data_IF_863118289673
#
_entry.id   IF_863118289673
#
_cell.length_a   1.000
_cell.length_b   1.000
_cell.length_c   1.000
_cell.angle_alpha   90.00
_cell.angle_beta   90.00
_cell.angle_gamma   90.00
#
_symmetry.space_group_name_H-M   'P 1'
#
loop_
_entity.id
_entity.type
_entity.pdbx_description
1 polymer ?
#
# COMPACT_ATOMS: atom_id res chain seq x y z
N UNK A 1 22.30 -13.24 3.21
CA UNK A 1 23.19 -12.31 2.25
C UNK A 1 24.63 -11.36 1.79
N UNK A 2 25.00 -11.15 0.76
CA UNK A 2 26.50 -10.46 0.76
C UNK A 2 25.78 -9.93 -0.53
N UNK A 3 26.04 -8.30 -0.56
CA UNK A 3 26.64 -7.63 -2.12
C UNK A 3 27.72 -7.16 -2.99
N UNK A 4 28.17 -7.84 -3.70
CA UNK A 4 29.12 -7.54 -4.06
C UNK A 4 28.82 -6.58 -5.14
N UNK A 5 29.81 -5.43 -5.08
CA UNK A 5 30.03 -4.08 -6.09
C UNK A 5 31.31 -4.46 -7.19
N UNK A 6 30.03 -4.25 -8.43
CA UNK A 6 30.73 -4.69 -9.82
C UNK A 6 30.46 -2.95 -10.44
N UNK A 7 31.55 -3.23 -11.51
CA UNK A 7 31.28 -2.08 -12.85
C UNK A 7 31.06 -3.26 -13.91
N UNK A 8 30.09 -3.16 -14.80
CA UNK A 8 29.95 -4.07 -16.04
C UNK A 8 29.58 -3.13 -17.21
N UNK A 9 30.13 -3.22 -18.08
CA UNK A 9 29.92 -2.72 -19.12
C UNK A 9 28.54 -2.86 -19.62
N UNK A 10 27.98 -1.88 -20.47
CA UNK A 10 26.49 -2.59 -21.18
C UNK A 10 27.08 -3.43 -22.24
N UNK A 11 27.77 -3.68 -23.11
CA UNK A 11 28.56 -4.56 -23.83
C UNK A 11 28.28 -6.29 -23.35
N UNK A 12 28.89 -6.13 -22.11
CA UNK A 12 28.79 -6.91 -21.06
C UNK A 12 27.26 -7.60 -20.25
N UNK A 13 26.44 -6.51 -20.12
CA UNK A 13 24.66 -6.92 -19.86
C UNK A 13 23.92 -7.12 -21.28
N UNK A 14 24.54 -6.84 -22.11
CA UNK A 14 24.16 -7.36 -23.67
C UNK A 14 24.10 -8.59 -24.04
N UNK A 15 25.87 -9.35 -23.62
CA UNK A 15 25.85 -10.66 -23.91
C UNK A 15 25.07 -11.64 -22.49
N UNK A 16 24.77 -10.99 -21.48
CA UNK A 16 24.37 -11.43 -20.32
C UNK A 16 22.66 -11.18 -20.35
N UNK A 17 21.86 -11.14 -21.55
CA UNK A 17 20.28 -10.82 -21.79
C UNK A 17 19.59 -12.07 -21.25
N UNK A 18 20.27 -12.82 -22.20
CA UNK A 18 19.12 -14.34 -21.82
C UNK A 18 19.71 -15.03 -21.14
N UNK A 19 20.44 -14.81 -20.11
CA UNK A 19 21.18 -15.08 -18.91
C UNK A 19 20.58 -14.59 -16.90
N UNK A 20 19.36 -13.47 -17.44
CA UNK A 20 19.30 -12.59 -16.09
C UNK A 20 17.71 -12.58 -16.84
N UNK A 21 17.30 -13.38 -15.36
CA UNK A 21 15.73 -13.33 -15.57
C UNK A 21 14.88 -11.65 -15.06
N UNK A 22 14.14 -11.19 -16.08
CA UNK A 22 13.24 -9.73 -15.87
C UNK A 22 12.12 -9.81 -15.31
N UNK A 23 11.50 -11.38 -15.02
CA UNK A 23 10.44 -11.57 -14.39
C UNK A 23 10.35 -12.41 -13.29
N UNK A 24 10.80 -11.47 -11.80
CA UNK A 24 10.65 -12.82 -10.96
C UNK A 24 9.24 -12.44 -10.58
N UNK A 25 8.72 -13.58 -9.81
CA UNK A 25 7.18 -14.19 -9.46
C UNK A 25 6.30 -12.61 -8.19
N UNK A 26 7.46 -11.91 -8.47
CA UNK A 26 6.75 -10.13 -7.09
C UNK A 26 7.02 -9.13 -8.04
N UNK A 27 7.57 -9.01 -9.26
CA UNK A 27 7.35 -7.84 -10.40
C UNK A 27 5.93 -7.57 -10.30
N UNK A 28 6.24 -6.34 -10.82
CA UNK A 28 4.71 -5.30 -11.49
C UNK A 28 5.65 -5.36 -12.50
N UNK A 29 4.07 -5.51 -13.36
CA UNK A 29 4.41 -4.96 -14.97
C UNK A 29 5.48 -3.63 -15.21
N UNK A 30 5.36 -3.81 -16.68
CA UNK A 30 6.46 -2.62 -17.33
C UNK A 30 5.49 -1.38 -17.31
N UNK A 31 6.46 -0.45 -16.20
CA UNK A 31 5.99 0.88 -15.62
C UNK A 31 6.50 1.90 -16.63
N UNK A 32 7.62 1.83 -17.28
CA UNK A 32 7.89 3.59 -17.64
C UNK A 32 7.50 3.23 -19.25
N UNK A 33 6.99 4.90 -18.82
CA UNK A 33 6.49 5.76 -19.83
C UNK A 33 7.66 5.77 -21.39
N UNK A 34 7.29 5.88 -22.66
CA UNK A 34 8.72 5.85 -23.53
C UNK A 34 9.67 6.76 -23.47
N UNK A 35 9.31 8.03 -22.57
CA UNK A 35 9.82 9.02 -22.70
C UNK A 35 10.81 9.34 -21.41
N UNK A 36 10.52 8.06 -20.26
CA UNK A 36 11.78 7.68 -19.38
C UNK A 36 12.79 6.49 -20.07
N UNK A 37 12.43 6.14 -21.11
CA UNK A 37 13.35 5.35 -21.62
C UNK A 37 14.62 5.84 -22.31
N UNK A 38 14.06 7.20 -23.08
CA UNK A 38 15.10 8.02 -24.25
C UNK A 38 15.90 8.09 -23.15
N UNK A 39 15.35 8.92 -21.78
CA UNK A 39 16.27 9.90 -20.97
C UNK A 39 17.28 8.66 -20.27
N UNK A 40 17.25 7.60 -20.49
CA UNK A 40 17.94 6.64 -19.72
C UNK A 40 19.51 6.53 -20.78
N UNK A 41 18.89 6.41 -22.01
CA UNK A 41 20.15 6.62 -23.30
C UNK A 41 20.74 7.29 -23.31
N UNK A 42 19.98 8.94 -23.16
CA UNK A 42 20.73 10.06 -23.53
C UNK A 42 21.60 10.13 -22.21
N UNK A 43 20.87 9.48 -20.91
CA UNK A 43 22.16 9.85 -20.04
C UNK A 43 23.28 8.98 -20.43
N UNK A 44 23.35 8.06 -20.84
CA UNK A 44 24.42 6.70 -20.87
C UNK A 44 25.41 7.42 -22.26
N UNK A 45 24.82 8.31 -22.93
CA UNK A 45 25.09 8.58 -24.64
C UNK A 45 25.84 10.15 -23.76
N UNK A 46 25.50 10.87 -22.72
CA UNK A 46 26.36 12.01 -21.59
C UNK A 46 27.34 11.45 -20.91
N UNK A 47 27.25 10.48 -20.30
CA UNK A 47 28.39 9.56 -19.31
C UNK A 47 27.79 10.02 -17.91
N UNK A 48 26.63 10.58 -17.59
CA UNK A 48 25.95 10.67 -17.06
C UNK A 48 26.01 9.63 -15.62
N UNK A 49 26.32 9.82 -14.84
CA UNK A 49 25.73 8.30 -13.45
C UNK A 49 24.08 8.13 -13.52
N UNK A 50 24.20 6.64 -13.92
CA UNK A 50 22.95 6.20 -13.74
C UNK A 50 22.79 5.16 -12.37
N UNK A 51 21.34 5.05 -12.12
CA UNK A 51 21.47 3.66 -11.12
C UNK A 51 21.75 2.64 -11.06
N UNK A 52 22.30 2.24 -10.02
CA UNK A 52 22.48 0.48 -10.31
C UNK A 52 21.83 -0.07 -10.54
N UNK A 53 21.56 -1.28 -11.24
CA UNK A 53 21.16 -3.08 -11.29
C UNK A 53 21.57 -3.70 -10.31
N UNK A 54 20.53 -3.96 -9.71
CA UNK A 54 20.59 -5.86 -8.47
C UNK A 54 20.27 -6.75 -8.83
N UNK A 55 21.83 -7.71 -9.22
CA UNK A 55 21.30 -9.01 -9.98
C UNK A 55 21.48 -9.97 -8.59
N UNK A 56 20.52 -11.08 -8.34
CA UNK A 56 20.68 -11.82 -7.18
C UNK A 56 21.36 -13.32 -8.29
N UNK A 57 22.51 -13.84 -8.13
CA UNK A 57 23.25 -14.74 -8.58
C UNK A 57 22.31 -16.16 -7.97
N UNK A 58 22.13 -17.03 -9.27
CA UNK A 58 21.36 -18.06 -9.12
C UNK A 58 22.35 -19.74 -8.66
N UNK A 59 21.94 -20.46 -8.10
CA UNK A 59 22.92 -21.90 -7.97
C UNK A 59 23.27 -22.35 -9.84
N UNK A 60 24.28 -23.07 -10.10
CA UNK A 60 24.57 -23.85 -11.01
C UNK A 60 23.56 -24.33 -11.29
N UNK A 61 22.95 -24.87 -12.64
CA UNK A 61 22.07 -25.30 -12.92
C UNK A 61 20.63 -24.86 -13.45
N UNK A 62 20.44 -23.74 -12.90
CA UNK A 62 19.54 -23.08 -12.70
C UNK A 62 19.21 -23.04 -14.29
N UNK A 63 17.99 -22.25 -15.10
CA UNK A 63 17.70 -21.79 -16.50
C UNK A 63 18.50 -20.70 -16.66
N UNK A 64 18.35 -19.56 -15.33
CA UNK A 64 19.39 -18.26 -15.78
C UNK A 64 20.56 -18.49 -14.92
N UNK A 65 21.38 -17.64 -15.12
CA UNK A 65 22.22 -17.32 -14.22
C UNK A 65 22.02 -16.14 -12.85
N UNK A 66 21.24 -15.35 -13.54
CA UNK A 66 21.37 -14.06 -12.60
C UNK A 66 19.45 -13.95 -12.66
N UNK A 67 19.28 -13.49 -11.46
CA UNK A 67 17.63 -12.93 -11.40
C UNK A 67 17.67 -11.32 -10.79
N UNK A 68 16.86 -10.42 -12.17
CA UNK A 68 16.93 -8.76 -11.72
C UNK A 68 16.26 -8.58 -10.44
N UNK A 69 16.70 -8.29 -9.18
CA UNK A 69 16.16 -8.34 -8.62
C UNK A 69 15.25 -5.97 -8.33
N UNK A 70 16.89 -5.54 -8.65
CA UNK A 70 16.16 -4.19 -9.28
C UNK A 70 16.74 -3.12 -10.38
N UNK A 71 16.21 -2.68 -11.49
CA UNK A 71 16.34 -2.02 -12.83
C UNK A 71 16.21 -2.73 -13.47
N UNK A 72 15.61 -3.96 -13.68
CA UNK A 72 14.58 -4.15 -14.71
C UNK A 72 13.89 -3.77 -15.95
N UNK A 73 13.32 -2.24 -15.50
CA UNK A 73 13.03 -1.25 -16.76
C UNK A 73 14.61 -0.70 -17.30
N UNK A 74 15.63 -0.30 -16.59
CA UNK A 74 16.58 -0.09 -17.45
C UNK A 74 17.47 -0.96 -18.18
N UNK A 75 17.43 -2.13 -17.86
CA UNK A 75 18.20 -3.17 -18.83
C UNK A 75 16.90 -3.35 -19.82
N UNK A 76 15.69 -3.71 -19.15
CA UNK A 76 14.91 -3.39 -21.07
C UNK A 76 15.07 -2.41 -21.56
N UNK A 77 15.01 -0.82 -21.07
CA UNK A 77 15.46 0.01 -22.09
C UNK A 77 16.80 0.11 -22.55
N UNK A 78 18.02 -0.62 -22.31
CA UNK A 78 19.47 -0.68 -22.94
C UNK A 78 18.91 -1.70 -23.71
N UNK A 79 18.51 -3.03 -23.88
CA UNK A 79 18.12 -3.99 -24.81
C UNK A 79 17.76 -3.54 -25.98
N UNK A 80 16.25 -3.32 -25.67
CA UNK A 80 14.84 -2.52 -26.31
C UNK A 80 15.83 -1.71 -27.61
N UNK A 81 16.96 -1.11 -27.08
CA UNK A 81 17.60 -0.02 -27.92
C UNK A 81 18.54 -0.55 -28.59
N UNK A 82 19.54 -1.58 -28.08
CA UNK A 82 20.78 -1.79 -29.03
C UNK A 82 20.85 -3.01 -29.48
N UNK A 83 19.77 -3.81 -28.51
CA UNK A 83 19.67 -5.11 -29.69
C UNK A 83 18.45 -5.80 -28.87
N UNK A 84 17.26 -5.13 -29.79
CA UNK A 84 15.73 -5.23 -30.14
C UNK A 84 16.10 -7.04 -30.19
N UNK A 85 14.57 -7.26 -29.85
CA UNK A 85 14.22 -8.97 -29.82
C UNK A 85 13.70 -9.10 -31.66
N UNK A 86 13.45 -10.47 -32.12
CA UNK A 86 13.04 -10.94 -32.86
C UNK A 86 13.41 -9.87 -34.79
N UNK A 87 14.15 -9.30 -34.86
CA UNK A 87 14.67 -8.45 -36.15
C UNK A 87 13.66 -7.15 -36.00
N UNK A 88 13.01 -6.57 -34.58
CA UNK A 88 12.14 -5.70 -34.44
C UNK A 88 13.37 -3.95 -34.70
N UNK A 89 13.03 -2.99 -34.97
CA UNK A 89 13.91 -1.61 -34.91
C UNK A 89 13.70 -1.61 -33.58
N UNK A 90 15.01 -0.96 -33.18
CA UNK A 90 14.82 -0.19 -31.57
C UNK A 90 14.10 0.87 -31.62
N UNK A 91 13.69 1.49 -30.46
CA UNK A 91 12.86 2.37 -30.53
C UNK A 91 14.29 3.51 -30.56
N UNK A 92 13.68 4.88 -31.08
CA UNK A 92 14.40 5.99 -31.76
C UNK A 92 14.48 7.07 -30.56
N UNK A 93 15.47 7.75 -30.04
CA UNK A 93 15.03 8.60 -29.47
C UNK A 93 14.81 9.93 -29.09
N UNK A 94 13.16 9.63 -29.53
CA UNK A 94 12.26 10.76 -29.52
C UNK A 94 11.63 10.82 -28.44
N UNK A 95 12.26 12.17 -27.10
CA UNK A 95 11.63 12.48 -26.29
C UNK A 95 10.33 13.57 -26.25
N UNK A 96 9.90 14.10 -25.05
CA UNK A 96 8.90 15.25 -24.41
C UNK A 96 9.63 16.49 -25.44
N UNK A 97 10.88 16.80 -25.65
CA UNK A 97 11.44 17.58 -26.04
C UNK A 97 13.03 17.30 -27.47
N UNK A 98 12.97 18.03 -28.05
CA UNK A 98 14.56 17.74 -29.01
C UNK A 98 15.93 17.08 -27.80
N UNK A 99 15.88 16.53 -28.39
CA UNK A 99 17.76 16.11 -27.69
C UNK A 99 19.12 17.08 -28.72
N UNK A 100 19.81 17.33 -27.34
CA UNK A 100 20.70 18.46 -28.05
C UNK A 100 21.88 17.60 -28.73
N UNK A 101 22.62 17.58 -29.63
CA UNK A 101 23.35 17.35 -30.50
C UNK A 101 24.76 16.84 -29.73
N UNK A 102 25.95 15.94 -29.55
CA UNK A 102 26.88 15.14 -28.72
C UNK A 102 27.82 15.23 -29.60
N UNK A 103 28.91 16.39 -29.08
CA UNK A 103 29.94 16.48 -29.71
C UNK A 103 29.58 16.52 -31.66
N UNK A 104 28.93 17.37 -31.80
CA UNK A 104 28.50 17.57 -32.94
C UNK A 104 27.36 16.51 -33.69
N UNK A 105 27.31 15.59 -33.07
CA UNK A 105 26.71 14.65 -33.73
C UNK A 105 24.88 14.72 -33.50
N UNK A 106 24.20 14.64 -34.34
CA UNK A 106 22.51 14.91 -33.95
C UNK A 106 22.14 14.02 -33.18
N UNK A 107 21.76 13.50 -32.24
CA UNK A 107 20.94 11.88 -31.62
C UNK A 107 19.64 12.02 -31.15
N UNK A 108 18.86 12.75 -31.43
CA UNK A 108 17.45 12.94 -31.40
C UNK A 108 16.50 12.34 -33.03
N UNK A 109 15.47 11.45 -32.29
CA UNK A 109 15.08 10.61 -33.64
C UNK A 109 16.15 9.41 -33.68
N UNK A 110 17.01 9.75 -33.53
CA UNK A 110 17.65 8.25 -34.10
C UNK A 110 17.46 6.58 -33.05
N UNK A 111 17.78 6.36 -33.87
CA UNK A 111 17.56 4.43 -33.53
C UNK A 111 19.36 4.03 -33.31
N UNK A 112 19.87 3.62 -32.31
CA UNK A 112 20.85 2.73 -32.31
C UNK A 112 21.47 2.31 -33.32
N UNK A 113 20.96 1.94 -34.60
CA UNK A 113 21.95 1.59 -36.07
C UNK A 113 22.20 3.19 -36.66
N UNK A 114 21.65 4.35 -36.06
CA UNK A 114 21.09 5.55 -37.32
C UNK A 114 22.61 6.16 -36.32
N UNK A 115 23.37 5.80 -35.23
CA UNK A 115 24.37 6.31 -34.20
C UNK A 115 25.33 6.55 -34.74
N UNK A 116 26.04 7.56 -34.68
CA UNK A 116 27.45 7.57 -35.30
C UNK A 116 28.56 6.49 -34.30
N UNK A 117 29.94 5.94 -35.47
CA UNK A 117 30.06 4.88 -34.52
C UNK A 117 31.04 5.10 -33.59
N UNK A 118 31.45 6.67 -33.05
CA UNK A 118 31.88 6.82 -31.95
C UNK A 118 30.74 6.77 -31.25
N UNK A 119 29.44 7.23 -30.55
CA UNK A 119 28.93 7.38 -29.48
C UNK A 119 28.36 6.12 -29.55
N UNK A 120 28.59 5.00 -30.56
CA UNK A 120 27.55 3.23 -30.53
C UNK A 120 28.67 2.58 -29.50
N UNK A 121 30.58 3.05 -29.55
CA UNK A 121 31.37 2.47 -28.80
C UNK A 121 31.66 2.57 -27.70
N UNK A 122 31.06 4.39 -27.17
CA UNK A 122 30.96 4.74 -26.03
C UNK A 122 28.98 4.48 -25.16
N UNK A 123 28.34 4.18 -25.98
CA UNK A 123 27.31 3.43 -25.15
C UNK A 123 27.54 1.87 -24.83
N UNK A 124 28.24 0.96 -25.30
CA UNK A 124 28.97 -0.11 -25.41
C UNK A 124 29.68 -0.34 -24.79
N UNK A 125 30.82 0.71 -24.51
CA UNK A 125 31.81 1.08 -23.49
C UNK A 125 31.29 1.26 -22.17
N UNK A 126 30.12 2.12 -21.81
CA UNK A 126 29.98 2.77 -20.38
C UNK A 126 29.33 1.71 -19.47
N UNK A 127 29.94 2.07 -18.28
CA UNK A 127 30.33 1.07 -17.29
C UNK A 127 29.00 1.53 -16.25
N UNK A 128 27.82 0.88 -15.44
CA UNK A 128 27.01 0.91 -15.31
C UNK A 128 27.00 -0.01 -13.66
N UNK A 129 27.24 0.30 -12.50
CA UNK A 129 27.12 -0.32 -11.22
C UNK A 129 26.23 -1.27 -11.03
N UNK A 130 26.93 -2.80 -10.83
CA UNK A 130 26.31 -3.84 -10.48
C UNK A 130 26.32 -4.32 -8.76
N UNK A 131 25.37 -4.34 -8.44
CA UNK A 131 25.10 -4.97 -6.69
C UNK A 131 24.91 -6.49 -7.13
N UNK A 132 26.03 -7.86 -7.14
CA UNK A 132 25.59 -8.54 -7.30
C UNK A 132 25.51 -9.43 -6.23
N UNK A 133 24.08 -9.71 -5.77
CA UNK A 133 23.79 -10.66 -4.63
C UNK A 133 24.40 -11.99 -4.76
N UNK A 134 24.66 -12.54 -3.76
CA UNK A 134 25.06 -13.81 -3.03
C UNK A 134 24.88 -14.39 -2.11
N UNK A 135 24.16 -15.71 -1.98
CA UNK A 135 23.90 -16.47 -0.67
C UNK A 135 22.87 -15.72 0.01
N UNK A 136 21.51 -15.17 -0.77
CA UNK A 136 20.93 -14.68 -0.26
C UNK A 136 19.27 -15.98 0.19
N UNK A 137 18.53 -15.36 1.21
CA UNK A 137 16.92 -16.12 1.10
C UNK A 137 16.24 -15.53 0.22
N UNK A 138 14.94 -15.39 0.13
CA UNK A 138 13.94 -14.94 -1.05
C UNK A 138 13.16 -13.57 0.05
N UNK A 139 13.75 -14.25 1.84
CA UNK A 139 13.14 -12.93 2.39
C UNK A 139 14.12 -11.70 2.73
N UNK A 140 15.80 -12.15 2.51
CA UNK A 140 15.92 -11.04 2.44
C UNK A 140 16.61 -10.48 1.31
N UNK A 141 16.07 -10.93 -0.03
CA UNK A 141 16.19 -9.97 -1.47
C UNK A 141 14.83 -9.31 -1.08
N UNK A 142 13.63 -10.04 -0.96
CA UNK A 142 12.61 -8.75 -0.81
C UNK A 142 12.32 -7.56 0.20
N UNK A 143 13.56 -8.22 1.54
CA UNK A 143 13.93 -7.11 2.15
C UNK A 143 14.69 -5.94 1.46
N UNK A 144 15.37 -6.56 0.62
CA UNK A 144 16.63 -5.35 0.55
C UNK A 144 15.76 -4.53 -1.05
N UNK A 145 14.90 -5.24 -1.53
CA UNK A 145 14.08 -4.77 -2.89
C UNK A 145 13.21 -3.82 -2.23
N UNK A 146 12.62 -4.29 -1.14
CA UNK A 146 11.54 -2.88 -0.54
C UNK A 146 12.41 -1.77 -0.20
N UNK A 147 13.79 -2.20 0.23
CA UNK A 147 14.91 -0.86 0.67
C UNK A 147 15.24 -0.11 -0.33
N UNK A 148 15.37 -1.14 -1.39
CA UNK A 148 16.20 -0.10 -3.00
C UNK A 148 14.64 0.76 -3.84
N UNK A 149 13.24 0.52 -3.32
CA UNK A 149 12.20 0.92 -3.51
C UNK A 149 12.08 2.64 -2.73
N UNK A 150 12.72 2.49 -1.36
CA UNK A 150 12.06 3.86 -0.19
C UNK A 150 12.44 4.85 -0.93
N UNK A 151 12.65 5.43 -2.17
CA UNK A 151 12.33 6.41 -2.98
C UNK A 151 10.85 6.38 -2.92
N UNK A 152 9.95 5.50 -2.70
CA UNK A 152 8.76 5.72 -1.97
C UNK A 152 8.03 4.68 -1.37
N UNK A 153 8.63 4.17 -0.25
CA UNK A 153 8.01 2.78 0.56
C UNK A 153 7.00 3.05 0.56
N UNK A 154 6.67 1.40 0.41
CA UNK A 154 5.54 0.27 0.65
C UNK A 154 5.48 0.85 1.88
N UNK A 155 3.50 1.54 2.72
CA UNK A 155 3.03 2.08 3.64
C UNK A 155 2.80 0.63 4.25
N UNK A 156 2.55 0.49 5.82
CA UNK A 156 2.45 -0.29 6.06
C UNK A 156 1.21 -1.37 5.73
N UNK A 157 0.07 -1.08 5.10
CA UNK A 157 -0.72 -1.54 4.63
C UNK A 157 -0.55 -2.27 3.41
N UNK A 158 0.30 -1.32 1.99
CA UNK A 158 0.81 -2.51 1.18
C UNK A 158 1.55 -3.29 1.24
N UNK A 159 2.28 -3.40 2.67
CA UNK A 159 3.20 -4.71 3.04
C UNK A 159 2.25 -5.76 3.40
N UNK A 160 1.42 -5.47 4.33
CA UNK A 160 0.43 -6.59 4.51
C UNK A 160 -0.35 -6.75 3.70
N UNK A 161 -0.85 -6.09 2.20
CA UNK A 161 -1.41 -7.00 1.63
C UNK A 161 -0.67 -7.58 0.39
N UNK A 162 0.53 -7.57 -0.39
CA UNK A 162 1.44 -8.30 0.07
C UNK A 162 1.89 -9.33 0.44
N UNK A 163 1.60 -9.49 1.55
CA UNK A 163 1.74 -11.15 2.12
C UNK A 163 0.39 -11.97 1.55
N UNK A 164 1.00 -13.35 1.57
CA UNK A 164 -0.19 -14.26 1.39
C UNK A 164 -0.59 -15.00 1.89
N UNK A 165 -2.18 -15.68 2.18
CA UNK A 165 -2.39 -16.26 3.24
C UNK A 165 -3.80 -16.01 3.52
N UNK A 166 -4.53 -16.88 3.71
CA UNK A 166 -5.94 -17.02 3.31
C UNK A 166 -6.99 -15.59 4.18
N UNK A 167 -6.79 -15.18 5.39
CA UNK A 167 -7.05 -13.98 6.25
C UNK A 167 -6.58 -12.36 5.28
N UNK A 168 -5.22 -12.67 4.56
CA UNK A 168 -4.94 -11.77 3.82
C UNK A 168 -6.29 -11.84 2.65
N UNK A 169 -6.34 -12.65 1.89
CA UNK A 169 -7.40 -13.15 1.18
C UNK A 169 -8.90 -12.57 1.06
N UNK A 170 -9.07 -12.94 2.33
CA UNK A 170 -10.82 -12.45 2.85
C UNK A 170 -10.83 -11.51 2.92
N UNK A 171 -9.71 -10.38 3.34
CA UNK A 171 -10.02 -8.70 3.87
C UNK A 171 -9.70 -8.34 2.54
N UNK A 172 -9.07 -8.69 1.58
CA UNK A 172 -8.87 -8.06 0.31
C UNK A 172 -10.10 -8.29 -0.11
N UNK A 173 -10.82 -9.26 -0.47
CA UNK A 173 -12.35 -9.60 -1.16
C UNK A 173 -12.86 -8.61 -0.29
N UNK A 174 -12.92 -8.18 0.67
CA UNK A 174 -13.96 -7.51 1.65
C UNK A 174 -13.54 -6.53 1.05
N UNK A 175 -11.97 -5.75 0.94
CA UNK A 175 -12.22 -4.61 0.81
C UNK A 175 -12.30 -4.32 -0.95
N UNK A 176 -12.80 -4.69 -1.79
CA UNK A 176 -12.81 -4.60 -3.61
C UNK A 176 -13.98 -5.25 -3.36
N UNK A 177 -15.26 -6.36 -2.78
CA UNK A 177 -16.30 -6.12 -3.29
C UNK A 177 -17.36 -5.69 -2.23
N UNK A 178 -17.00 -5.61 -1.60
CA UNK A 178 -18.43 -4.83 -0.44
C UNK A 178 -18.83 -3.25 -0.39
N UNK A 179 -20.39 -3.42 -0.56
CA UNK A 179 -20.68 -1.58 -1.24
C UNK A 179 -20.19 -0.71 -0.19
N UNK A 180 -20.40 -0.36 0.99
CA UNK A 180 -19.61 0.45 1.94
C UNK A 180 -18.54 1.09 1.11
N UNK A 181 -17.55 -0.03 0.73
CA UNK A 181 -16.13 0.92 0.01
C UNK A 181 -16.21 1.16 -1.41
N UNK A 182 -17.87 0.36 -2.06
CA UNK A 182 -17.99 0.57 -3.64
C UNK A 182 -18.50 2.45 -3.28
N UNK A 183 -19.34 2.39 -2.48
CA UNK A 183 -20.30 4.16 -2.13
C UNK A 183 -19.58 4.79 -1.12
N UNK A 184 -18.94 4.34 -0.66
CA UNK A 184 -17.35 5.10 0.59
C UNK A 184 -17.07 6.55 -0.29
N UNK A 185 -16.52 7.64 0.83
CA UNK A 185 -15.95 9.02 -0.04
C UNK A 185 -14.44 8.41 0.63
N UNK A 186 -13.75 7.52 0.49
CA UNK A 186 -12.78 7.06 0.82
C UNK A 186 -11.82 6.95 -0.29
N UNK A 187 -10.74 8.02 -0.50
CA UNK A 187 -9.49 7.66 -2.05
C UNK A 187 -8.74 5.93 -1.44
N UNK A 188 -8.79 5.01 -2.20
CA UNK A 188 -8.67 4.14 -2.33
C UNK A 188 -6.93 4.14 -2.53
N UNK A 189 -6.13 5.02 -2.27
CA UNK A 189 -4.75 5.20 -2.48
C UNK A 189 -3.74 4.19 -1.54
N UNK A 190 -3.01 3.69 -1.91
CA UNK A 190 -1.98 3.40 -1.16
C UNK A 190 -2.60 1.91 -0.59
N UNK A 191 -3.69 1.15 -0.88
CA UNK A 191 -3.98 0.25 -0.33
C UNK A 191 -4.75 0.59 1.06
N UNK A 192 -5.62 1.75 1.14
CA UNK A 192 -6.16 2.13 2.37
C UNK A 192 -7.65 1.58 2.49
N UNK A 193 -8.45 0.92 1.17
CA UNK A 193 -9.78 -0.11 1.27
C UNK A 193 -8.93 -1.38 2.66
N UNK A 194 -8.09 -1.85 2.25
CA UNK A 194 -7.31 -2.82 2.72
C UNK A 194 -7.12 -2.51 4.26
N UNK A 195 -6.08 -1.27 4.55
CA UNK A 195 -5.83 -0.91 5.74
C UNK A 195 -7.32 -1.03 6.58
N UNK A 196 -8.55 -0.14 6.17
CA UNK A 196 -9.86 -0.01 6.85
C UNK A 196 -10.34 -1.53 6.90
N UNK A 197 -10.44 -2.34 6.21
CA UNK A 197 -10.90 -3.80 6.37
C UNK A 197 -10.01 -4.58 7.19
N UNK A 198 -8.94 -4.35 7.11
CA UNK A 198 -7.66 -5.01 8.07
C UNK A 198 -8.44 -4.82 9.53
N UNK A 199 -8.64 -3.59 9.90
CA UNK A 199 -8.81 -2.85 11.34
C UNK A 199 -10.25 -3.34 11.77
N UNK A 200 -11.00 -3.81 10.95
CA UNK A 200 -12.76 -3.88 10.77
C UNK A 200 -12.21 -5.49 11.28
N UNK A 201 -11.55 -6.71 10.52
CA UNK A 201 -11.17 -7.89 10.91
C UNK A 201 -10.48 -8.03 12.17
N UNK A 202 -9.96 -7.14 12.81
CA UNK A 202 -9.13 -7.25 14.17
C UNK A 202 -9.87 -6.81 14.98
N UNK A 203 -10.74 -6.02 15.13
CA UNK A 203 -11.16 -5.79 16.17
C UNK A 203 -12.95 -6.60 16.53
N UNK A 204 -13.26 -7.40 15.04
CA UNK A 204 -13.84 -8.34 14.90
C UNK A 204 -13.23 -9.63 15.67
N UNK A 205 -12.25 -10.02 15.38
CA UNK A 205 -11.42 -11.12 16.12
C UNK A 205 -11.16 -10.82 17.57
N UNK A 206 -10.32 -10.19 17.94
CA UNK A 206 -9.83 -9.99 19.02
C UNK A 206 -11.28 -9.15 20.12
N UNK A 207 -11.96 -8.26 19.67
CA UNK A 207 -13.21 -7.68 20.53
C UNK A 207 -12.41 -6.40 21.80
N UNK A 208 -11.42 -5.73 21.40
CA UNK A 208 -10.75 -4.43 21.98
C UNK A 208 -9.75 -5.15 23.24
N UNK A 209 -9.17 -6.84 23.00
CA UNK A 209 -8.24 -6.97 23.99
C UNK A 209 -6.95 -7.19 23.63
N UNK A 210 -6.52 -6.40 22.23
CA UNK A 210 -5.34 -6.10 21.92
C UNK A 210 -5.15 -4.90 21.35
N UNK A 211 -4.45 -4.33 21.03
CA UNK A 211 -3.79 -2.80 20.11
C UNK A 211 -3.97 -3.59 18.51
N UNK A 212 -4.76 -2.30 18.09
CA UNK A 212 -4.69 -2.66 16.45
C UNK A 212 -3.70 -1.28 15.78
N UNK A 213 -2.49 -1.64 16.15
CA UNK A 213 -1.52 -1.19 15.13
C UNK A 213 -0.57 -2.07 14.04
N UNK A 214 0.21 -1.51 12.92
CA UNK A 214 0.21 -2.16 12.35
C UNK A 214 1.14 -3.43 12.60
N UNK A 215 1.63 -3.76 13.63
CA UNK A 215 2.78 -4.95 14.02
C UNK A 215 1.59 -6.06 14.38
N UNK A 216 0.02 -5.32 15.06
CA UNK A 216 -0.90 -6.48 15.18
C UNK A 216 -1.90 -6.47 13.70
N UNK A 217 -1.65 -5.74 12.95
CA UNK A 217 -2.75 -6.53 12.33
C UNK A 217 -1.60 -6.96 11.72
N UNK A 218 -0.21 -7.21 11.12
CA UNK A 218 0.40 -8.41 10.61
C UNK A 218 0.24 -9.15 11.25
N UNK A 219 0.31 -9.21 12.35
CA UNK A 219 -0.02 -10.80 13.42
C UNK A 219 -1.50 -11.43 13.48
N UNK A 220 -2.09 -10.87 13.13
CA UNK A 220 -3.43 -10.99 12.97
C UNK A 220 -3.23 -12.20 11.73
N UNK A 221 -2.62 -11.40 10.40
CA UNK A 221 -2.45 -12.38 9.75
C UNK A 221 -1.98 -13.89 9.28
N UNK A 222 -0.59 -13.74 10.07
CA UNK A 222 0.40 -14.82 10.87
C UNK A 222 -0.65 -15.49 11.72
N UNK A 223 -1.57 -15.57 12.79
CA UNK A 223 -2.19 -16.15 13.45
C UNK A 223 -2.94 -17.03 12.68
N UNK A 224 -3.82 -16.32 11.94
CA UNK A 224 -5.05 -16.81 11.01
C UNK A 224 -3.93 -17.58 9.97
N UNK A 225 -3.06 -17.48 9.40
CA UNK A 225 -2.24 -18.25 8.48
C UNK A 225 -2.50 -19.38 8.51
N UNK A 226 -2.99 -20.01 9.54
CA UNK A 226 -2.82 -21.97 9.76
C UNK A 226 -4.26 -22.38 11.10
N UNK A 227 -5.42 -20.99 10.77
CA UNK A 227 -6.45 -21.36 11.47
C UNK A 227 -7.49 -22.10 10.48
N UNK A 228 -8.47 -22.57 11.01
CA UNK A 228 -9.67 -23.43 10.27
C UNK A 228 -9.91 -22.10 9.16
N UNK A 229 -10.59 -22.51 8.25
CA UNK A 229 -11.12 -21.81 6.89
C UNK A 229 -13.01 -21.43 8.07
N UNK A 230 -13.51 -22.38 8.96
CA UNK A 230 -14.60 -21.52 9.38
C UNK A 230 -14.50 -20.49 10.20
N UNK A 231 -13.35 -20.67 10.62
CA UNK A 231 -13.60 -19.17 11.89
C UNK A 231 -13.09 -18.49 11.15
N UNK A 232 -12.12 -18.08 9.74
CA UNK A 232 -11.96 -17.14 9.15
C UNK A 232 -13.56 -16.47 8.12
N UNK A 233 -14.23 -17.63 7.77
CA UNK A 233 -15.52 -17.28 7.37
C UNK A 233 -16.76 -16.96 8.32
N UNK A 234 -15.99 -17.34 9.63
CA UNK A 234 -17.20 -16.62 10.61
C UNK A 234 -16.96 -15.11 10.95
N UNK A 235 -15.27 -15.27 10.97
CA UNK A 235 -14.97 -13.29 11.03
C UNK A 235 -15.86 -12.76 9.49
N UNK A 236 -15.43 -12.99 8.64
CA UNK A 236 -15.53 -12.29 7.47
C UNK A 236 -17.41 -12.06 7.51
N UNK A 237 -18.23 -13.39 7.93
CA UNK A 237 -19.50 -13.02 7.95
C UNK A 237 -19.76 -11.67 8.99
N UNK A 238 -19.23 -11.64 9.89
CA UNK A 238 -19.36 -11.09 11.45
C UNK A 238 -18.91 -9.16 10.86
N UNK A 239 -17.91 -8.89 9.94
CA UNK A 239 -17.53 -8.20 9.19
C UNK A 239 -18.71 -7.55 7.93
N UNK A 240 -18.94 -8.48 7.43
CA UNK A 240 -19.61 -7.87 6.44
C UNK A 240 -21.38 -7.72 6.91
N UNK A 241 -22.11 -8.22 8.10
CA UNK A 241 -23.52 -8.01 8.27
C UNK A 241 -22.95 -6.53 9.18
N UNK A 242 -21.78 -6.48 9.91
CA UNK A 242 -21.64 -4.93 10.32
C UNK A 242 -21.44 -3.71 8.72
N UNK A 243 -20.74 -3.90 8.53
CA UNK A 243 -20.55 -3.14 7.00
C UNK A 243 -21.43 -2.62 6.54
N UNK A 244 -22.81 -3.52 6.34
CA UNK A 244 -23.88 -3.64 5.46
C UNK A 244 -24.97 -2.58 6.75
N UNK A 245 -24.54 -2.35 7.59
CA UNK A 245 -25.47 -1.45 8.82
C UNK A 245 -24.63 -0.15 8.31
N UNK A 246 -23.35 -0.56 8.45
CA UNK A 246 -22.56 0.74 8.08
C UNK A 246 -22.76 1.55 6.98
N UNK A 247 -23.07 0.90 5.98
CA UNK A 247 -22.82 1.03 4.80
C UNK A 247 -24.39 1.96 4.80
N UNK A 248 -25.41 1.84 4.98
CA UNK A 248 -26.72 2.14 4.75
C UNK A 248 -26.17 3.23 5.97
N UNK A 249 -25.86 3.49 7.03
CA UNK A 249 -25.38 5.04 7.93
C UNK A 249 -24.87 5.62 7.19
N UNK A 250 -23.39 5.23 6.40
CA UNK A 250 -22.55 6.18 5.61
C UNK A 250 -23.92 7.04 4.14
N UNK A 251 -25.41 6.10 4.12
CA UNK A 251 -25.83 6.76 2.94
C UNK A 251 -26.66 8.32 3.44
N UNK A 252 -26.96 7.60 4.52
CA UNK A 252 -27.96 8.63 5.02
C UNK A 252 -27.37 9.97 6.43
N UNK A 253 -26.72 9.64 6.83
CA UNK A 253 -25.72 10.25 7.61
C UNK A 253 -25.05 11.93 7.12
N UNK A 254 -25.54 12.60 7.45
CA UNK A 254 -24.97 13.97 7.34
C UNK A 254 -23.55 14.22 7.38
N UNK A 255 -22.95 13.50 7.91
CA UNK A 255 -21.05 13.36 8.05
C UNK A 255 -20.82 12.22 7.72
N UNK A 256 -20.36 12.18 6.61
CA UNK A 256 -19.73 10.71 5.80
C UNK A 256 -18.36 10.42 6.52
N UNK A 257 -18.65 8.92 6.77
CA UNK A 257 -17.58 8.20 7.62
C UNK A 257 -16.19 8.04 6.82
N UNK A 258 -15.39 9.14 6.46
CA UNK A 258 -14.07 9.03 5.50
C UNK A 258 -13.27 9.03 6.38
N UNK A 259 -13.18 8.76 7.40
CA UNK A 259 -12.11 8.98 8.95
C UNK A 259 -11.78 7.69 9.43
N UNK A 260 -10.54 6.88 9.32
CA UNK A 260 -10.68 5.33 9.72
C UNK A 260 -10.80 5.40 11.59
N UNK A 261 -11.06 6.19 12.16
CA UNK A 261 -11.12 5.67 13.67
C UNK A 261 -12.56 5.59 13.79
N UNK A 262 -13.26 6.58 12.96
CA UNK A 262 -15.08 6.63 13.39
C UNK A 262 -15.80 5.58 12.75
N UNK A 263 -14.89 5.04 11.19
CA UNK A 263 -15.22 3.56 10.78
C UNK A 263 -14.61 2.36 11.80
N UNK A 264 -13.74 2.41 12.68
CA UNK A 264 -13.52 1.36 13.31
C UNK A 264 -14.48 1.30 14.60
N UNK A 265 -14.53 1.58 15.13
CA UNK A 265 -15.46 2.43 16.50
C UNK A 265 -16.77 2.27 16.21
N UNK A 266 -17.26 2.75 14.82
CA UNK A 266 -19.17 2.54 14.45
C UNK A 266 -18.77 0.94 14.11
N UNK A 267 -18.32 0.09 13.86
CA UNK A 267 -18.00 -1.16 12.81
C UNK A 267 -18.25 -1.65 14.15
N UNK A 268 -17.59 -1.77 15.30
CA UNK A 268 -17.34 -2.63 16.89
C UNK A 268 -18.02 -1.87 17.41
N UNK A 269 -18.97 -1.07 17.87
CA UNK A 269 -20.60 -1.18 18.23
C UNK A 269 -21.36 -1.94 17.45
N UNK A 270 -21.35 -1.45 16.22
CA UNK A 270 -22.48 -2.37 15.48
C UNK A 270 -22.17 -3.87 15.85
N UNK A 271 -20.96 -4.31 15.90
CA UNK A 271 -20.68 -6.17 16.12
C UNK A 271 -21.47 -6.17 17.36
N UNK A 272 -20.77 -5.74 18.12
CA UNK A 272 -21.37 -5.83 19.70
C UNK A 272 -23.21 -5.94 20.05
N UNK A 273 -23.31 -4.56 18.96
CA UNK A 273 -25.07 -5.19 18.99
C UNK A 273 -25.86 -6.19 18.01
N UNK A 274 -24.64 -7.07 17.17
CA UNK A 274 -25.17 -8.27 16.76
C UNK A 274 -25.24 -9.42 17.81
N UNK A 275 -23.89 -9.07 18.01
CA UNK A 275 -23.70 -10.33 19.68
C UNK A 275 -24.61 -9.87 20.63
N UNK A 276 -25.03 -9.25 20.73
CA UNK A 276 -26.69 -9.21 21.88
C UNK A 276 -27.51 -9.59 21.13
N UNK A 277 -27.74 -9.93 20.03
CA UNK A 277 -29.04 -10.69 18.97
C UNK A 277 -30.15 -9.07 19.34
N UNK A 278 -29.20 -8.18 18.91
CA UNK A 278 -30.12 -6.93 18.96
C UNK A 278 -30.28 -6.28 17.48
N UNK A 279 -31.40 -5.66 16.74
CA UNK A 279 -31.53 -5.38 15.61
C UNK A 279 -31.38 -4.43 15.49
N UNK A 280 -30.72 -3.11 14.56
CA UNK A 280 -30.40 -1.81 14.42
C UNK A 280 -31.40 -1.17 14.00
N UNK A 281 -32.12 -0.29 14.46
CA UNK A 281 -32.53 0.70 13.64
C UNK A 281 -31.70 1.66 13.08
N UNK A 282 -31.71 1.77 11.56
CA UNK A 282 -30.53 2.46 10.81
C UNK A 282 -30.71 4.06 10.81
N UNK A 283 -32.04 4.42 11.75
CA UNK A 283 -32.27 5.85 10.71
C UNK A 283 -32.25 6.44 12.35
N UNK A 284 -32.35 5.80 13.70
CA UNK A 284 -31.83 5.87 15.32
C UNK A 284 -30.69 5.93 15.23
N UNK A 285 -29.24 5.05 14.85
CA UNK A 285 -28.48 5.16 14.98
C UNK A 285 -27.41 5.87 14.24
N UNK A 286 -28.03 6.35 13.07
CA UNK A 286 -27.58 7.66 12.34
C UNK A 286 -27.99 9.17 12.80
N UNK A 287 -28.70 9.12 13.46
CA UNK A 287 -29.06 10.45 14.12
C UNK A 287 -28.55 10.58 15.27
N UNK A 288 -28.12 9.90 15.87
CA UNK A 288 -27.36 9.56 17.17
C UNK A 288 -25.67 9.88 17.05
N UNK A 289 -25.15 9.19 15.75
CA UNK A 289 -24.16 9.37 15.36
C UNK A 289 -23.81 10.80 14.53
N UNK A 290 -25.32 11.75 13.86
CA UNK A 290 -25.02 12.88 13.65
C UNK A 290 -24.64 13.38 14.82
N UNK A 291 -25.63 13.38 15.53
CA UNK A 291 -25.21 14.15 16.76
C UNK A 291 -23.99 14.21 17.65
N UNK A 292 -23.54 12.80 17.48
CA UNK A 292 -22.21 12.66 18.19
C UNK A 292 -21.04 13.21 17.65
N UNK A 293 -20.98 13.37 16.15
CA UNK A 293 -19.86 13.88 15.03
C UNK A 293 -20.30 15.46 15.18
N UNK A 294 -21.37 16.26 14.78
CA UNK A 294 -21.56 17.42 15.39
C UNK A 294 -20.80 18.28 16.31
N UNK A 295 -21.08 17.67 17.85
CA UNK A 295 -20.49 17.70 19.05
C UNK A 295 -18.99 17.35 18.65
N UNK A 296 -18.22 16.14 18.26
CA UNK A 296 -16.77 16.11 18.20
C UNK A 296 -16.18 17.08 17.45
N UNK A 297 -16.75 17.46 16.35
CA UNK A 297 -16.24 18.48 15.71
C UNK A 297 -16.11 20.02 16.35
N UNK A 298 -17.28 20.05 17.21
CA UNK A 298 -17.56 21.67 17.68
C UNK A 298 -16.40 21.49 18.82
N UNK A 299 -15.95 20.34 19.10
CA UNK A 299 -15.38 20.44 20.87
C UNK A 299 -13.77 19.98 20.77
N UNK A 300 -13.60 19.46 19.12
CA UNK A 300 -12.26 18.74 18.85
C UNK A 300 -10.85 19.11 19.36
N UNK A 301 -10.98 20.61 19.02
CA UNK A 301 -9.73 21.76 19.44
C UNK A 301 -9.76 22.16 20.96
N UNK A 302 -10.50 22.62 21.78
CA UNK A 302 -11.12 22.56 22.73
C UNK A 302 -11.72 21.73 24.03
N UNK A 303 -11.22 20.54 23.84
CA UNK A 303 -12.22 19.58 24.77
C UNK A 303 -12.41 19.82 25.95
N UNK A 304 -11.36 20.68 26.73
CA UNK A 304 -11.60 21.07 28.52
C UNK A 304 -12.91 21.19 28.22
N UNK A 305 -13.38 22.21 27.34
CA UNK A 305 -14.76 22.67 27.61
C UNK A 305 -15.90 21.57 27.48
N UNK A 306 -15.93 20.79 27.63
CA UNK A 306 -16.93 20.03 27.67
C UNK A 306 -17.17 19.52 29.60
N UNK A 307 -15.83 20.03 30.04
CA UNK A 307 -16.04 19.44 31.19
C UNK A 307 -16.46 20.45 32.27
N UNK A 308 -16.85 21.85 31.57
CA UNK A 308 -17.51 23.12 32.16
C UNK A 308 -19.19 22.66 32.03
N UNK A 309 -19.60 22.28 33.24
CA UNK A 309 -21.13 21.90 33.17
C UNK A 309 -21.81 23.30 33.17
N UNK A 310 -20.87 24.83 33.16
CA UNK A 310 -22.00 26.10 32.98
C UNK A 310 -22.44 26.65 31.85
N UNK A 311 -21.93 25.61 30.71
CA UNK A 311 -21.80 25.65 29.29
C UNK A 311 -23.25 25.74 28.59
N UNK A 312 -23.83 26.85 28.09
CA UNK A 312 -25.70 27.01 27.81
C UNK A 312 -26.15 25.68 26.96
N UNK A 313 -24.62 24.65 26.09
CA UNK A 313 -25.01 23.17 26.08
C UNK A 313 -24.56 22.32 26.38
N UNK A 314 -24.58 22.30 27.71
CA UNK A 314 -23.68 21.30 28.26
C UNK A 314 -24.97 19.72 28.18
N UNK A 315 -24.23 18.54 27.91
CA UNK A 315 -25.09 17.69 27.83
C UNK A 315 -24.74 16.54 28.58
N UNK A 316 -25.60 15.35 28.72
CA UNK A 316 -24.97 14.41 29.58
C UNK A 316 -23.84 13.57 29.43
N UNK A 317 -23.61 13.52 27.73
CA UNK A 317 -22.58 12.67 27.72
C UNK A 317 -21.26 13.95 27.21
N UNK A 318 -21.06 14.97 27.55
CA UNK A 318 -20.08 15.43 27.63
C UNK A 318 -18.59 14.71 27.76
N UNK A 319 -18.61 14.54 29.01
CA UNK A 319 -17.66 13.65 29.89
C UNK A 319 -17.61 12.50 28.57
N UNK A 320 -17.98 12.06 28.47
CA UNK A 320 -17.89 10.42 27.39
C UNK A 320 -17.32 11.03 26.18
N UNK A 321 -17.51 12.24 25.53
CA UNK A 321 -16.82 12.87 24.01
C UNK A 321 -15.59 13.24 24.63
N UNK A 322 -15.44 14.22 25.82
CA UNK A 322 -13.90 14.44 26.29
C UNK A 322 -13.36 13.61 26.00
N UNK A 323 -13.45 11.97 26.96
CA UNK A 323 -12.68 10.89 26.74
C UNK A 323 -12.72 10.19 25.44
N UNK A 324 -13.19 10.20 24.17
CA UNK A 324 -13.60 9.77 23.62
C UNK A 324 -12.07 10.75 22.31
N UNK A 325 -12.30 12.29 22.26
CA UNK A 325 -11.26 13.11 21.70
C UNK A 325 -9.97 13.01 22.44
N UNK A 326 -10.10 12.46 23.86
CA UNK A 326 -8.50 12.49 24.22
C UNK A 326 -8.06 11.59 24.33
N UNK A 327 -8.48 10.24 24.01
CA UNK A 327 -7.67 9.03 23.56
C UNK A 327 -7.18 8.87 22.40
N UNK A 328 -7.39 9.99 22.02
CA UNK A 328 -6.44 10.24 20.41
C UNK A 328 -5.32 10.82 20.09
N UNK A 329 -5.40 11.67 21.37
CA UNK A 329 -4.04 12.69 21.58
C UNK A 329 -2.90 11.47 22.07
N UNK A 330 -2.75 10.45 22.73
CA UNK A 330 -1.73 9.72 22.56
C UNK A 330 -1.29 8.67 22.17
N UNK A 331 -2.48 7.61 21.85
CA UNK A 331 -2.62 6.91 20.75
C UNK A 331 -3.82 6.31 20.82
N UNK A 332 -4.38 6.77 19.48
CA UNK A 332 -5.72 5.37 19.53
C UNK A 332 -5.51 4.10 18.67
N UNK A 333 -4.91 3.56 18.57
CA UNK A 333 -4.32 2.44 17.98
C UNK A 333 -4.05 1.27 19.53
N UNK A 334 -3.34 1.82 20.34
CA UNK A 334 -3.60 1.09 21.63
C UNK A 334 -4.73 0.63 22.22
N UNK A 335 -4.78 -0.54 22.68
CA UNK A 335 -6.04 -1.61 23.28
C UNK A 335 -7.04 -0.51 24.22
N UNK A 336 -6.24 0.14 25.19
CA UNK A 336 -7.14 1.06 26.43
C UNK A 336 -7.32 2.31 25.73
N UNK A 337 -7.13 2.73 24.75
CA UNK A 337 -7.81 3.62 24.34
C UNK A 337 -8.52 3.50 23.32
N UNK A 338 -8.70 2.03 22.51
CA UNK A 338 -9.89 1.72 21.62
C UNK A 338 -10.86 1.53 22.78
N UNK A 339 -10.57 0.76 23.91
CA UNK A 339 -11.93 0.69 24.62
C UNK A 339 -12.26 1.83 25.17
N UNK A 340 -11.87 2.85 25.71
CA UNK A 340 -12.24 4.29 26.24
C UNK A 340 -12.72 4.85 25.27
N UNK A 341 -12.81 4.91 23.93
CA UNK A 341 -13.71 5.07 22.39
C UNK A 341 -14.75 4.93 22.42
N UNK A 342 -14.62 3.15 22.50
CA UNK A 342 -15.99 2.22 22.63
C UNK A 342 -16.86 2.69 23.53
N UNK A 343 -16.55 2.39 24.79
CA UNK A 343 -17.22 3.01 25.88
C UNK A 343 -17.53 4.45 25.78
N UNK A 344 -17.27 5.49 25.59
CA UNK A 344 -17.79 6.33 25.18
C UNK A 344 -18.42 6.51 23.87
N UNK A 345 -18.37 6.56 22.63
CA UNK A 345 -19.31 6.02 21.70
C UNK A 345 -20.42 5.27 21.95
N UNK A 346 -20.51 3.75 22.78
CA UNK A 346 -21.36 3.38 23.26
C UNK A 346 -22.67 4.25 24.32
N UNK A 347 -21.90 5.28 24.91
CA UNK A 347 -22.91 6.21 25.52
C UNK A 347 -23.85 7.14 24.63
N UNK A 348 -23.44 7.61 23.81
CA UNK A 348 -23.98 8.49 22.35
C UNK A 348 -24.94 7.00 21.79
N UNK A 349 -24.08 5.80 21.13
CA UNK A 349 -25.44 5.04 20.60
C UNK A 349 -25.95 3.82 21.42
N UNK A 350 -26.89 4.21 22.67
CA UNK A 350 -27.84 3.94 23.10
C UNK A 350 -29.21 3.66 22.70
N UNK A 351 -29.91 2.74 22.90
CA UNK A 351 -31.59 3.08 22.47
C UNK A 351 -31.50 2.70 21.05
N UNK A 352 -30.58 2.29 20.33
CA UNK A 352 -30.85 1.99 18.66
C UNK A 352 -31.14 1.17 18.24
N UNK A 353 -31.52 -0.01 19.17
CA UNK A 353 -32.49 -1.21 18.88
C UNK A 353 -34.01 -0.59 18.04
N UNK A 354 -34.51 -1.93 17.02
CA UNK A 354 -35.83 -1.78 17.02
C UNK A 354 -36.49 -2.51 17.99
N UNK A 355 -37.67 -1.50 18.74
CA UNK A 355 -38.64 -2.03 19.57
C UNK A 355 -39.39 -3.09 19.38
#
# INVERSE_FOLDING_TARGET
MKVAQRLWTIEKLIGLKDNINLNPIWQRGPAWKASRRVLLIDSILREMDVPKIYLRKLPAGSLYSYEAVDGQQRLRAIWDFVAPADGAAGFALSGAGALEPINGHVINGKTFAELEASLKQQLRGFKIGVGEIVSATNDEITTLFARLQMGMPLNPAELRNAALGPMRNIIQLTATSHEFFASAKINNDRSKYFDYASHAFAVAAWNGTRDIKSTDLRALQTEYAVADMEDILGLSSKVGDALNVLAEIDQHTRFRITRKWIYVDLLWVIMQLHEQGKSIDVQKITAKYDYFEERRRKYTSEPDLLLNSRRRDAAPNDRALYEYIYAFRTDGASKTNLQKRNKALRKFLRDVEVD
#
